data_IF_504579716374
#
_entry.id   IF_504579716374
#
_cell.length_a   1.000
_cell.length_b   1.000
_cell.length_c   1.000
_cell.angle_alpha   90.00
_cell.angle_beta   90.00
_cell.angle_gamma   90.00
#
_symmetry.space_group_name_H-M   'P 1'
#
loop_
_entity.id
_entity.type
_entity.pdbx_description
1 polymer ?
2 non-polymer ?
3 water ?
#
# COMPACT_ATOMS: atom_id res chain seq x y z
N UNK A 1 -27.19 -14.77 12.74
CA UNK A 1 -26.70 -13.68 11.89
C UNK A 1 -25.62 -12.84 12.59
N UNK A 2 -24.72 -12.29 11.79
CA UNK A 2 -23.60 -11.48 12.27
C UNK A 2 -23.93 -10.50 13.38
N UNK A 3 -23.03 -10.41 14.36
CA UNK A 3 -23.15 -9.49 15.48
C UNK A 3 -22.20 -8.31 15.32
N UNK A 4 -21.69 -8.12 14.10
CA UNK A 4 -20.80 -7.02 13.82
C UNK A 4 -21.64 -5.84 13.39
N UNK A 5 -21.11 -4.61 13.56
CA UNK A 5 -21.77 -3.39 13.11
C UNK A 5 -21.86 -3.44 11.59
N UNK A 6 -22.86 -2.79 11.01
CA UNK A 6 -23.05 -2.82 9.56
C UNK A 6 -21.81 -2.33 8.78
N UNK A 7 -21.27 -1.16 9.16
CA UNK A 7 -20.08 -0.61 8.48
C UNK A 7 -18.92 -1.59 8.46
N UNK A 8 -18.88 -2.46 9.47
CA UNK A 8 -17.81 -3.46 9.57
C UNK A 8 -18.07 -4.61 8.59
N UNK A 9 -19.33 -5.04 8.49
CA UNK A 9 -19.74 -6.10 7.58
C UNK A 9 -19.53 -5.59 6.14
N UNK A 10 -19.84 -4.32 5.93
CA UNK A 10 -19.72 -3.68 4.62
C UNK A 10 -18.26 -3.59 4.19
N UNK A 11 -17.38 -3.41 5.15
CA UNK A 11 -15.94 -3.34 4.91
C UNK A 11 -15.41 -4.72 4.49
N UNK A 12 -15.90 -5.74 5.18
CA UNK A 12 -15.50 -7.12 4.91
C UNK A 12 -15.85 -7.51 3.47
N UNK A 13 -17.04 -7.15 3.02
CA UNK A 13 -17.44 -7.49 1.66
C UNK A 13 -16.53 -6.76 0.68
N UNK A 14 -16.33 -5.48 0.94
CA UNK A 14 -15.46 -4.63 0.13
C UNK A 14 -14.11 -5.30 -0.14
N UNK A 15 -13.44 -5.70 0.93
CA UNK A 15 -12.12 -6.30 0.78
C UNK A 15 -12.06 -7.73 0.24
N UNK A 16 -13.17 -8.45 0.32
CA UNK A 16 -13.22 -9.80 -0.21
C UNK A 16 -14.06 -9.87 -1.51
N UNK A 17 -14.13 -8.74 -2.22
CA UNK A 17 -14.87 -8.66 -3.48
C UNK A 17 -14.10 -9.35 -4.61
N UNK A 18 -14.66 -10.44 -5.13
CA UNK A 18 -14.02 -11.21 -6.19
C UNK A 18 -13.99 -10.39 -7.48
N UNK A 19 -15.14 -9.81 -7.81
CA UNK A 19 -15.29 -8.97 -8.98
C UNK A 19 -14.16 -7.94 -9.05
N UNK A 20 -13.88 -7.31 -7.91
CA UNK A 20 -12.85 -6.28 -7.86
C UNK A 20 -11.48 -6.85 -8.19
N UNK A 21 -11.29 -8.13 -7.85
CA UNK A 21 -10.05 -8.84 -8.14
C UNK A 21 -9.92 -9.01 -9.65
N UNK A 22 -11.00 -9.43 -10.29
CA UNK A 22 -11.01 -9.63 -11.75
C UNK A 22 -10.86 -8.32 -12.50
N UNK A 23 -11.54 -7.29 -12.04
CA UNK A 23 -11.46 -5.99 -12.69
C UNK A 23 -10.03 -5.45 -12.59
N UNK A 24 -9.41 -5.63 -11.43
CA UNK A 24 -8.03 -5.18 -11.23
C UNK A 24 -7.04 -5.90 -12.16
N UNK A 25 -7.37 -7.12 -12.55
CA UNK A 25 -6.52 -7.91 -13.44
C UNK A 25 -6.77 -7.59 -14.91
N UNK A 26 -8.03 -7.62 -15.32
CA UNK A 26 -8.37 -7.31 -16.71
C UNK A 26 -7.82 -5.92 -16.99
N UNK A 27 -7.89 -5.06 -15.98
CA UNK A 27 -7.41 -3.70 -16.09
C UNK A 27 -5.90 -3.69 -16.34
N UNK A 28 -5.25 -4.79 -15.98
CA UNK A 28 -3.84 -4.94 -16.29
C UNK A 28 -3.69 -5.65 -17.62
N UNK A 29 -4.81 -5.97 -18.26
CA UNK A 29 -4.80 -6.66 -19.54
C UNK A 29 -4.45 -8.14 -19.38
N UNK A 30 -4.60 -8.68 -18.18
CA UNK A 30 -4.33 -10.09 -17.94
C UNK A 30 -5.41 -10.95 -18.59
N UNK A 31 -4.99 -12.01 -19.28
CA UNK A 31 -5.94 -12.90 -19.93
C UNK A 31 -6.59 -13.75 -18.86
N UNK A 32 -7.88 -13.52 -18.64
CA UNK A 32 -8.64 -14.21 -17.60
C UNK A 32 -8.97 -15.66 -17.93
N UNK A 33 -9.03 -15.97 -19.22
CA UNK A 33 -9.37 -17.32 -19.67
C UNK A 33 -8.24 -18.29 -19.34
N UNK A 34 -7.02 -17.92 -19.72
CA UNK A 34 -5.86 -18.75 -19.47
C UNK A 34 -5.37 -18.59 -18.02
N UNK A 35 -5.41 -17.37 -17.52
CA UNK A 35 -4.98 -17.16 -16.13
C UNK A 35 -6.11 -16.66 -15.24
N UNK A 36 -6.99 -17.56 -14.79
CA UNK A 36 -8.06 -17.13 -13.89
C UNK A 36 -7.50 -16.98 -12.48
N UNK A 37 -8.32 -16.40 -11.61
CA UNK A 37 -7.91 -16.19 -10.24
C UNK A 37 -7.45 -17.48 -9.59
N UNK A 38 -8.21 -18.56 -9.81
CA UNK A 38 -7.91 -19.87 -9.26
C UNK A 38 -6.56 -20.45 -9.69
N UNK A 39 -6.02 -19.99 -10.81
CA UNK A 39 -4.71 -20.48 -11.25
C UNK A 39 -3.55 -19.62 -10.76
N UNK A 40 -3.87 -18.61 -9.95
CA UNK A 40 -2.85 -17.72 -9.40
C UNK A 40 -2.03 -18.43 -8.32
N UNK A 41 -0.72 -18.43 -8.47
CA UNK A 41 0.19 -19.04 -7.50
C UNK A 41 1.37 -18.10 -7.21
N UNK A 42 1.78 -18.04 -5.95
CA UNK A 42 2.90 -17.18 -5.57
C UNK A 42 4.20 -17.62 -6.23
N UNK A 43 4.39 -18.93 -6.34
CA UNK A 43 5.59 -19.49 -6.95
C UNK A 43 5.76 -18.99 -8.38
N UNK A 44 4.63 -18.75 -9.05
CA UNK A 44 4.65 -18.24 -10.43
C UNK A 44 4.93 -16.72 -10.45
N UNK A 45 4.54 -16.04 -9.38
CA UNK A 45 4.76 -14.58 -9.25
C UNK A 45 6.21 -14.30 -8.84
N UNK A 46 6.81 -15.22 -8.08
CA UNK A 46 8.19 -15.09 -7.68
C UNK A 46 9.09 -15.23 -8.89
N UNK A 47 8.72 -16.16 -9.77
CA UNK A 47 9.47 -16.45 -10.99
C UNK A 47 9.41 -15.26 -11.93
N UNK A 48 8.29 -14.55 -11.91
CA UNK A 48 8.11 -13.38 -12.74
C UNK A 48 8.92 -12.20 -12.18
N UNK A 49 9.01 -12.12 -10.86
CA UNK A 49 9.84 -11.10 -10.20
C UNK A 49 11.26 -11.29 -10.70
N UNK A 50 11.71 -12.54 -10.66
CA UNK A 50 13.05 -12.93 -11.07
C UNK A 50 13.36 -12.63 -12.54
N UNK A 51 12.41 -12.88 -13.42
CA UNK A 51 12.58 -12.57 -14.85
C UNK A 51 12.64 -11.05 -15.01
N UNK A 52 11.84 -10.33 -14.22
CA UNK A 52 11.81 -8.87 -14.32
C UNK A 52 13.12 -8.26 -13.84
N UNK A 53 13.69 -8.84 -12.80
CA UNK A 53 15.00 -8.46 -12.31
C UNK A 53 16.05 -8.82 -13.38
N UNK A 54 15.79 -9.88 -14.14
CA UNK A 54 16.75 -10.29 -15.16
C UNK A 54 16.73 -9.35 -16.37
N UNK A 55 15.58 -8.72 -16.59
CA UNK A 55 15.40 -7.73 -17.65
C UNK A 55 16.08 -6.40 -17.29
N UNK A 56 15.98 -6.00 -16.03
CA UNK A 56 16.61 -4.76 -15.56
C UNK A 56 18.12 -4.84 -15.69
N UNK A 57 18.67 -5.99 -15.32
CA UNK A 57 20.10 -6.26 -15.41
C UNK A 57 20.59 -6.22 -16.87
N UNK A 58 19.76 -6.72 -17.79
CA UNK A 58 20.05 -6.71 -19.21
C UNK A 58 19.90 -5.29 -19.75
N UNK A 59 18.87 -4.58 -19.26
CA UNK A 59 18.65 -3.21 -19.68
C UNK A 59 19.81 -2.31 -19.25
N UNK A 60 20.19 -2.43 -17.99
CA UNK A 60 21.26 -1.63 -17.41
C UNK A 60 22.62 -2.04 -17.96
N UNK A 61 22.69 -3.27 -18.46
CA UNK A 61 23.91 -3.80 -19.04
C UNK A 61 23.97 -3.34 -20.50
N UNK A 62 22.81 -3.28 -21.15
CA UNK A 62 22.69 -2.84 -22.53
C UNK A 62 22.85 -3.99 -23.49
N UNK A 63 22.20 -5.10 -23.18
CA UNK A 63 22.27 -6.30 -24.02
C UNK A 63 21.90 -6.09 -25.49
N UNK A 64 22.43 -6.96 -26.35
CA UNK A 64 22.20 -6.86 -27.79
C UNK A 64 20.88 -7.48 -28.22
N UNK A 65 19.82 -6.67 -28.25
CA UNK A 65 18.49 -7.09 -28.67
C UNK A 65 18.09 -8.48 -28.19
N UNK A 66 17.98 -9.41 -29.14
CA UNK A 66 17.62 -10.82 -28.93
C UNK A 66 17.50 -11.29 -27.48
N UNK A 67 18.41 -10.81 -26.63
CA UNK A 67 18.39 -11.16 -25.24
C UNK A 67 17.22 -10.49 -24.51
N UNK A 68 16.95 -9.22 -24.83
CA UNK A 68 15.82 -8.52 -24.22
C UNK A 68 14.48 -9.07 -24.72
N UNK A 69 14.38 -9.31 -26.03
CA UNK A 69 13.18 -9.88 -26.62
C UNK A 69 12.85 -11.28 -26.09
N UNK A 70 13.87 -12.07 -25.76
CA UNK A 70 13.63 -13.41 -25.22
C UNK A 70 13.17 -13.32 -23.77
N UNK A 71 13.86 -12.51 -22.97
CA UNK A 71 13.51 -12.34 -21.56
C UNK A 71 12.10 -11.77 -21.46
N UNK A 72 11.73 -10.97 -22.45
CA UNK A 72 10.43 -10.32 -22.50
C UNK A 72 9.35 -11.34 -22.88
N UNK A 73 9.74 -12.28 -23.74
CA UNK A 73 8.82 -13.33 -24.15
C UNK A 73 8.64 -14.31 -23.01
N UNK A 74 9.69 -14.53 -22.25
CA UNK A 74 9.63 -15.43 -21.09
C UNK A 74 8.63 -14.88 -20.07
N UNK A 75 8.70 -13.59 -19.80
CA UNK A 75 7.78 -12.98 -18.84
C UNK A 75 6.32 -13.07 -19.28
N UNK A 76 6.07 -12.75 -20.55
CA UNK A 76 4.70 -12.76 -21.05
C UNK A 76 4.14 -14.18 -21.15
N UNK A 77 5.03 -15.18 -21.17
CA UNK A 77 4.62 -16.58 -21.21
C UNK A 77 4.20 -17.08 -19.82
N UNK A 78 4.85 -16.54 -18.80
CA UNK A 78 4.57 -16.89 -17.41
C UNK A 78 3.37 -16.11 -16.90
N UNK A 79 3.24 -14.87 -17.35
CA UNK A 79 2.12 -14.04 -16.96
C UNK A 79 1.32 -13.67 -18.19
N UNK A 80 0.37 -14.54 -18.58
CA UNK A 80 -0.55 -14.43 -19.72
C UNK A 80 -1.28 -13.10 -19.79
N UNK A 81 -1.03 -12.37 -20.86
CA UNK A 81 -1.70 -11.10 -21.11
C UNK A 81 -2.51 -11.24 -22.39
N UNK A 82 -3.37 -10.26 -22.65
CA UNK A 82 -4.16 -10.24 -23.86
C UNK A 82 -4.16 -8.87 -24.50
N UNK A 83 -3.32 -8.70 -25.51
CA UNK A 83 -3.22 -7.42 -26.23
C UNK A 83 -3.76 -7.49 -27.66
N UNK A 84 -4.39 -8.61 -28.03
CA UNK A 84 -4.93 -8.77 -29.37
C UNK A 84 -3.88 -9.01 -30.45
N UNK A 85 -4.13 -8.51 -31.66
CA UNK A 85 -3.21 -8.68 -32.77
C UNK A 85 -1.96 -7.81 -32.64
N UNK A 86 -1.54 -7.57 -31.41
CA UNK A 86 -0.37 -6.76 -31.15
C UNK A 86 0.49 -7.50 -30.14
N UNK A 87 1.81 -7.53 -30.37
CA UNK A 87 2.69 -8.21 -29.42
C UNK A 87 2.75 -7.32 -28.19
N UNK A 88 2.90 -7.93 -27.01
CA UNK A 88 2.97 -7.18 -25.75
C UNK A 88 4.04 -6.10 -25.83
N UNK A 89 4.12 -5.24 -24.81
CA UNK A 89 5.17 -4.22 -24.95
C UNK A 89 6.53 -4.76 -24.56
N UNK A 90 7.55 -4.41 -25.35
CA UNK A 90 8.89 -4.88 -25.08
C UNK A 90 9.40 -4.25 -23.78
N UNK A 91 9.85 -5.08 -22.85
CA UNK A 91 10.36 -4.56 -21.59
C UNK A 91 11.84 -4.22 -21.77
N UNK A 92 12.13 -3.09 -22.41
CA UNK A 92 13.52 -2.73 -22.68
C UNK A 92 14.04 -1.50 -21.94
N UNK A 93 13.25 -0.98 -21.00
CA UNK A 93 13.65 0.19 -20.22
C UNK A 93 13.21 0.08 -18.76
N UNK A 94 13.56 1.10 -17.95
CA UNK A 94 13.25 1.11 -16.52
C UNK A 94 11.79 1.34 -16.26
N UNK A 95 11.19 2.26 -17.01
CA UNK A 95 9.78 2.57 -16.85
C UNK A 95 8.95 1.31 -17.07
N UNK A 96 9.27 0.59 -18.13
CA UNK A 96 8.56 -0.62 -18.54
C UNK A 96 8.56 -1.82 -17.57
N UNK A 97 9.66 -2.05 -16.87
CA UNK A 97 9.74 -3.19 -15.93
C UNK A 97 9.13 -2.81 -14.58
N UNK A 98 9.29 -1.54 -14.22
CA UNK A 98 8.75 -0.99 -12.99
C UNK A 98 7.24 -1.10 -12.99
N UNK A 99 6.64 -0.79 -14.15
CA UNK A 99 5.20 -0.88 -14.29
C UNK A 99 4.78 -2.33 -14.12
N UNK A 100 5.54 -3.24 -14.72
CA UNK A 100 5.23 -4.67 -14.61
C UNK A 100 5.47 -5.19 -13.21
N UNK A 101 6.49 -4.66 -12.55
CA UNK A 101 6.86 -5.06 -11.20
C UNK A 101 5.81 -4.64 -10.19
N UNK A 102 5.25 -3.46 -10.38
CA UNK A 102 4.20 -2.96 -9.50
C UNK A 102 2.93 -3.76 -9.75
N UNK A 103 2.78 -4.25 -10.97
CA UNK A 103 1.63 -5.07 -11.34
C UNK A 103 1.69 -6.38 -10.54
N UNK A 104 2.83 -7.07 -10.62
CA UNK A 104 3.03 -8.31 -9.87
C UNK A 104 2.70 -8.17 -8.39
N UNK A 105 3.10 -7.04 -7.80
CA UNK A 105 2.87 -6.79 -6.37
C UNK A 105 1.39 -6.90 -5.99
N UNK A 106 0.54 -6.17 -6.71
CA UNK A 106 -0.93 -6.20 -6.49
C UNK A 106 -1.47 -7.57 -6.86
N UNK A 107 -0.97 -8.12 -7.97
CA UNK A 107 -1.40 -9.46 -8.41
C UNK A 107 -1.14 -10.48 -7.28
N UNK A 108 -0.11 -10.22 -6.49
CA UNK A 108 0.25 -11.09 -5.39
C UNK A 108 -0.70 -10.90 -4.22
N UNK A 109 -1.05 -9.64 -3.96
CA UNK A 109 -1.99 -9.33 -2.88
C UNK A 109 -3.35 -9.93 -3.24
N UNK A 110 -3.68 -9.94 -4.53
CA UNK A 110 -4.94 -10.56 -4.96
C UNK A 110 -4.90 -12.07 -4.73
N UNK A 111 -3.76 -12.68 -5.02
CA UNK A 111 -3.55 -14.12 -4.84
C UNK A 111 -3.64 -14.52 -3.37
N UNK A 112 -3.06 -13.68 -2.53
CA UNK A 112 -3.06 -13.87 -1.09
C UNK A 112 -4.51 -13.74 -0.65
N UNK A 113 -5.16 -12.72 -1.18
CA UNK A 113 -6.57 -12.43 -0.88
C UNK A 113 -7.47 -13.61 -1.24
N UNK A 114 -7.38 -14.07 -2.49
CA UNK A 114 -8.18 -15.20 -2.96
C UNK A 114 -7.89 -16.47 -2.19
N UNK A 115 -6.67 -16.61 -1.71
CA UNK A 115 -6.28 -17.81 -0.96
C UNK A 115 -7.02 -17.84 0.35
N UNK A 116 -7.12 -16.68 0.99
CA UNK A 116 -7.82 -16.53 2.25
C UNK A 116 -9.30 -16.84 2.03
N UNK A 117 -9.89 -16.18 1.03
CA UNK A 117 -11.31 -16.38 0.73
C UNK A 117 -11.68 -17.82 0.40
N UNK A 118 -11.03 -18.40 -0.60
CA UNK A 118 -11.32 -19.76 -1.04
C UNK A 118 -10.86 -20.82 -0.03
N UNK A 119 -10.44 -20.38 1.16
CA UNK A 119 -9.96 -21.30 2.17
C UNK A 119 -10.70 -21.18 3.49
N UNK A 120 -10.62 -22.24 4.28
CA UNK A 120 -11.28 -22.30 5.58
C UNK A 120 -12.28 -23.44 5.69
N UNK A 121 -13.34 -23.22 6.46
CA UNK A 121 -14.39 -24.22 6.65
C UNK A 121 -15.54 -23.92 5.69
N UNK A 122 -16.25 -24.96 5.26
CA UNK A 122 -17.35 -24.79 4.31
C UNK A 122 -18.74 -24.90 4.92
N UNK A 123 -18.80 -25.04 6.24
CA UNK A 123 -20.08 -25.15 6.93
C UNK A 123 -21.05 -24.03 6.52
N UNK A 124 -22.28 -24.15 6.99
CA UNK A 124 -23.31 -23.15 6.72
C UNK A 124 -23.91 -22.63 8.02
N UNK A 125 -23.31 -23.01 9.15
CA UNK A 125 -23.79 -22.56 10.45
C UNK A 125 -23.61 -21.05 10.62
N UNK A 126 -22.37 -20.59 10.45
CA UNK A 126 -22.04 -19.17 10.59
C UNK A 126 -22.24 -18.43 9.28
N UNK A 127 -22.62 -17.16 9.38
CA UNK A 127 -22.79 -16.33 8.20
C UNK A 127 -21.43 -15.91 7.71
N UNK A 128 -21.19 -16.07 6.40
CA UNK A 128 -19.97 -15.78 5.63
C UNK A 128 -19.18 -14.61 6.21
N UNK A 129 -19.84 -13.46 6.29
CA UNK A 129 -19.22 -12.23 6.80
C UNK A 129 -18.48 -12.48 8.11
N UNK A 130 -19.10 -13.25 9.00
CA UNK A 130 -18.49 -13.57 10.28
C UNK A 130 -17.31 -14.51 10.07
N UNK A 131 -17.45 -15.37 9.07
CA UNK A 131 -16.39 -16.27 8.70
C UNK A 131 -15.25 -15.43 8.12
N UNK A 132 -15.56 -14.64 7.09
CA UNK A 132 -14.58 -13.80 6.40
C UNK A 132 -13.84 -12.89 7.37
N UNK A 133 -14.57 -12.33 8.32
CA UNK A 133 -14.02 -11.45 9.34
C UNK A 133 -12.96 -12.19 10.13
N UNK A 134 -13.30 -13.36 10.62
CA UNK A 134 -12.38 -14.18 11.41
C UNK A 134 -11.09 -14.48 10.66
N UNK A 135 -11.17 -14.48 9.33
CA UNK A 135 -10.01 -14.76 8.50
C UNK A 135 -8.98 -13.63 8.55
N UNK A 136 -9.42 -12.44 8.92
CA UNK A 136 -8.52 -11.29 8.94
C UNK A 136 -7.56 -11.23 10.12
N UNK A 137 -7.93 -11.89 11.22
CA UNK A 137 -7.12 -11.93 12.43
C UNK A 137 -6.92 -10.52 13.00
N UNK A 138 -7.91 -9.67 12.78
CA UNK A 138 -7.84 -8.27 13.23
C UNK A 138 -9.14 -7.88 13.92
N UNK A 139 -9.02 -7.23 15.08
CA UNK A 139 -10.19 -6.77 15.79
C UNK A 139 -10.54 -5.42 15.16
N UNK A 140 -11.78 -5.29 14.68
CA UNK A 140 -12.21 -4.09 13.99
C UNK A 140 -13.43 -3.52 14.68
N UNK A 141 -13.34 -2.24 15.04
CA UNK A 141 -14.43 -1.56 15.71
C UNK A 141 -14.69 -0.25 14.97
N UNK A 142 -15.90 0.28 15.12
CA UNK A 142 -16.25 1.53 14.47
C UNK A 142 -15.85 2.69 15.37
N UNK A 143 -15.32 3.75 14.77
CA UNK A 143 -14.93 4.93 15.55
C UNK A 143 -16.08 5.93 15.42
N UNK A 144 -16.77 6.20 16.51
CA UNK A 144 -17.88 7.17 16.49
C UNK A 144 -17.52 8.47 15.79
N UNK A 145 -18.48 9.03 15.07
CA UNK A 145 -18.31 10.28 14.34
C UNK A 145 -17.98 11.48 15.24
N UNK A 146 -18.72 11.58 16.34
CA UNK A 146 -18.58 12.68 17.30
C UNK A 146 -17.53 12.36 18.36
N UNK A 147 -16.52 11.61 17.95
CA UNK A 147 -15.46 11.23 18.88
C UNK A 147 -14.25 12.11 18.63
N UNK A 148 -13.51 12.43 19.69
CA UNK A 148 -12.33 13.25 19.55
C UNK A 148 -11.38 12.63 18.53
N UNK A 149 -11.30 11.30 18.57
CA UNK A 149 -10.45 10.56 17.66
C UNK A 149 -10.86 10.89 16.22
N UNK A 150 -12.12 10.66 15.92
CA UNK A 150 -12.66 10.92 14.60
C UNK A 150 -12.35 12.35 14.15
N UNK A 151 -12.48 13.28 15.08
CA UNK A 151 -12.23 14.68 14.77
C UNK A 151 -10.77 14.89 14.38
N UNK A 152 -9.89 14.23 15.13
CA UNK A 152 -8.46 14.28 14.88
C UNK A 152 -8.19 13.81 13.46
N UNK A 153 -8.64 12.59 13.17
CA UNK A 153 -8.48 11.94 11.87
C UNK A 153 -9.05 12.76 10.72
N UNK A 154 -10.19 13.39 10.96
CA UNK A 154 -10.82 14.21 9.92
C UNK A 154 -10.00 15.44 9.62
N UNK A 155 -9.45 16.07 10.66
CA UNK A 155 -8.62 17.27 10.53
C UNK A 155 -7.34 16.91 9.78
N UNK A 156 -6.78 15.76 10.14
CA UNK A 156 -5.55 15.29 9.52
C UNK A 156 -5.79 15.14 8.01
N UNK A 157 -6.91 14.55 7.66
CA UNK A 157 -7.28 14.28 6.27
C UNK A 157 -7.57 15.56 5.50
N UNK A 158 -8.29 16.47 6.14
CA UNK A 158 -8.67 17.72 5.51
C UNK A 158 -7.50 18.69 5.42
N UNK A 159 -6.72 18.79 6.48
CA UNK A 159 -5.58 19.70 6.49
C UNK A 159 -4.49 19.35 5.49
N UNK A 160 -4.11 18.07 5.49
CA UNK A 160 -3.04 17.58 4.63
C UNK A 160 -3.51 17.34 3.19
N UNK A 161 -4.70 17.84 2.87
CA UNK A 161 -5.27 17.72 1.54
C UNK A 161 -5.62 19.11 1.02
N UNK A 162 -4.94 19.56 -0.03
CA UNK A 162 -5.15 20.91 -0.55
C UNK A 162 -5.69 21.09 -1.98
N UNK A 163 -5.45 22.26 -2.57
CA UNK A 163 -5.99 22.60 -3.88
C UNK A 163 -5.02 22.63 -5.07
N UNK A 164 -3.82 22.07 -4.90
CA UNK A 164 -2.83 22.04 -5.98
C UNK A 164 -2.74 20.64 -6.59
N UNK A 165 -3.51 19.73 -6.00
CA UNK A 165 -3.62 18.35 -6.46
C UNK A 165 -5.09 18.05 -6.24
N UNK A 166 -5.86 19.12 -6.09
CA UNK A 166 -7.28 19.02 -5.85
C UNK A 166 -8.07 18.78 -7.12
N UNK A 167 -7.86 17.60 -7.71
CA UNK A 167 -8.61 17.17 -8.87
C UNK A 167 -9.73 16.33 -8.27
N UNK A 168 -9.86 16.43 -6.95
CA UNK A 168 -10.88 15.73 -6.19
C UNK A 168 -10.91 16.17 -4.72
N UNK A 169 -12.03 15.91 -4.05
CA UNK A 169 -12.19 16.22 -2.63
C UNK A 169 -12.42 14.90 -1.88
N UNK A 170 -12.06 14.86 -0.61
CA UNK A 170 -12.10 13.65 0.21
C UNK A 170 -13.12 13.70 1.35
N UNK A 171 -13.99 12.69 1.39
CA UNK A 171 -15.00 12.62 2.43
C UNK A 171 -14.93 11.28 3.15
N UNK A 172 -14.79 11.37 4.47
CA UNK A 172 -14.65 10.21 5.33
C UNK A 172 -16.01 9.62 5.62
N UNK A 173 -16.24 8.41 5.13
CA UNK A 173 -17.51 7.73 5.34
C UNK A 173 -17.49 6.93 6.64
N UNK A 174 -16.36 6.26 6.88
CA UNK A 174 -16.18 5.43 8.07
C UNK A 174 -14.74 5.39 8.52
N UNK A 175 -14.54 5.38 9.84
CA UNK A 175 -13.23 5.30 10.44
C UNK A 175 -13.27 4.05 11.31
N UNK A 176 -12.28 3.17 11.17
CA UNK A 176 -12.22 1.95 11.97
C UNK A 176 -10.93 1.89 12.78
N UNK A 177 -11.06 1.48 14.04
CA UNK A 177 -9.91 1.29 14.92
C UNK A 177 -9.47 -0.16 14.72
N UNK A 178 -8.19 -0.38 14.41
CA UNK A 178 -7.72 -1.73 14.14
C UNK A 178 -6.60 -2.24 15.04
N UNK A 179 -6.70 -3.51 15.37
CA UNK A 179 -5.72 -4.20 16.21
C UNK A 179 -5.59 -5.62 15.67
N UNK A 180 -4.55 -5.83 14.88
CA UNK A 180 -4.28 -7.13 14.31
C UNK A 180 -3.87 -8.06 15.44
N UNK A 181 -4.26 -9.32 15.34
CA UNK A 181 -3.94 -10.30 16.37
C UNK A 181 -2.43 -10.43 16.57
N UNK A 182 -1.96 -10.10 17.77
CA UNK A 182 -0.54 -10.19 18.11
C UNK A 182 0.26 -8.92 17.89
N UNK A 183 -0.15 -8.14 16.89
CA UNK A 183 0.53 -6.91 16.53
C UNK A 183 0.52 -5.95 17.73
N UNK A 184 1.23 -6.34 18.78
CA UNK A 184 1.29 -5.57 20.02
C UNK A 184 2.62 -5.86 20.72
N UNK A 185 2.87 -7.14 20.98
CA UNK A 185 4.08 -7.60 21.63
C UNK A 185 5.23 -7.57 20.64
N UNK A 186 4.90 -7.40 19.37
CA UNK A 186 5.91 -7.33 18.33
C UNK A 186 6.38 -5.88 18.21
N UNK A 187 5.43 -4.96 18.30
CA UNK A 187 5.71 -3.53 18.19
C UNK A 187 6.18 -2.89 19.50
N UNK A 188 5.65 -3.39 20.61
CA UNK A 188 5.97 -2.88 21.94
C UNK A 188 7.45 -2.67 22.22
N UNK A 189 8.30 -3.66 21.91
CA UNK A 189 9.73 -3.43 22.17
C UNK A 189 10.20 -2.19 21.43
N UNK A 190 9.64 -1.97 20.24
CA UNK A 190 9.96 -0.77 19.47
C UNK A 190 9.21 0.44 20.03
N UNK A 191 8.23 0.17 20.90
CA UNK A 191 7.46 1.24 21.54
C UNK A 191 8.35 2.03 22.49
N UNK A 192 9.50 1.45 22.81
CA UNK A 192 10.48 2.11 23.66
C UNK A 192 11.43 2.82 22.72
N UNK A 193 10.89 3.26 21.59
CA UNK A 193 11.67 3.96 20.59
C UNK A 193 11.03 5.29 20.23
N UNK A 194 11.68 6.38 20.65
CA UNK A 194 11.20 7.73 20.41
C UNK A 194 10.88 7.97 18.93
N UNK A 195 10.40 9.17 18.64
CA UNK A 195 10.06 9.55 17.28
C UNK A 195 8.96 8.65 16.71
N UNK A 196 7.94 8.42 17.53
CA UNK A 196 6.78 7.64 17.10
C UNK A 196 5.78 8.57 16.43
N UNK A 197 5.38 8.23 15.20
CA UNK A 197 4.48 9.07 14.44
C UNK A 197 3.28 8.34 13.87
N UNK A 198 2.16 9.06 13.75
CA UNK A 198 0.94 8.52 13.15
C UNK A 198 1.04 8.90 11.69
N UNK A 199 1.11 7.91 10.82
CA UNK A 199 1.29 8.18 9.41
C UNK A 199 0.33 7.45 8.51
N UNK A 200 0.20 7.95 7.29
CA UNK A 200 -0.70 7.38 6.30
C UNK A 200 -0.06 6.25 5.53
N UNK A 201 -0.91 5.34 5.05
CA UNK A 201 -0.51 4.27 4.14
C UNK A 201 -1.69 3.92 3.26
N UNK A 202 -1.64 4.38 2.01
CA UNK A 202 -2.69 4.11 1.06
C UNK A 202 -2.32 2.88 0.26
N UNK A 203 -3.34 2.17 -0.24
CA UNK A 203 -3.13 0.95 -1.02
C UNK A 203 -4.48 0.62 -1.68
N UNK A 204 -4.44 -0.14 -2.77
CA UNK A 204 -5.67 -0.49 -3.48
C UNK A 204 -6.56 -1.37 -2.63
N UNK A 205 -7.85 -1.26 -2.85
CA UNK A 205 -8.84 -2.00 -2.06
C UNK A 205 -8.65 -3.53 -2.05
N UNK A 206 -8.13 -4.06 -3.15
CA UNK A 206 -7.89 -5.50 -3.30
C UNK A 206 -6.67 -6.01 -2.56
N UNK A 207 -5.96 -5.13 -1.86
CA UNK A 207 -4.78 -5.52 -1.13
C UNK A 207 -4.97 -5.52 0.39
N UNK A 208 -6.16 -5.15 0.86
CA UNK A 208 -6.42 -5.11 2.32
C UNK A 208 -6.63 -6.45 3.00
N UNK A 209 -7.21 -7.41 2.29
CA UNK A 209 -7.39 -8.74 2.83
C UNK A 209 -6.02 -9.26 3.27
N UNK A 210 -4.99 -8.97 2.47
CA UNK A 210 -3.62 -9.38 2.74
C UNK A 210 -2.91 -8.58 3.82
N UNK A 211 -2.98 -7.25 3.71
CA UNK A 211 -2.37 -6.36 4.69
C UNK A 211 -2.92 -6.58 6.10
N UNK A 212 -4.22 -6.85 6.21
CA UNK A 212 -4.81 -7.07 7.52
C UNK A 212 -4.39 -8.44 8.06
N UNK A 213 -4.52 -9.46 7.24
CA UNK A 213 -4.16 -10.82 7.65
C UNK A 213 -2.70 -10.92 8.06
N UNK A 214 -1.81 -10.42 7.20
CA UNK A 214 -0.38 -10.51 7.48
C UNK A 214 0.35 -9.22 7.84
N UNK A 215 -0.34 -8.09 7.82
CA UNK A 215 0.28 -6.80 8.12
C UNK A 215 1.03 -6.34 6.89
N UNK A 216 1.60 -5.14 6.95
CA UNK A 216 2.39 -4.64 5.83
C UNK A 216 3.73 -5.35 5.77
N UNK A 217 4.01 -5.97 4.61
CA UNK A 217 5.24 -6.72 4.41
C UNK A 217 6.28 -5.97 3.58
N UNK A 218 7.43 -6.60 3.39
CA UNK A 218 8.51 -6.01 2.59
C UNK A 218 8.76 -6.90 1.39
N UNK A 219 9.09 -6.30 0.26
CA UNK A 219 9.34 -7.05 -0.95
C UNK A 219 10.51 -8.01 -0.80
N UNK A 220 10.41 -9.19 -1.43
CA UNK A 220 11.45 -10.22 -1.37
C UNK A 220 12.64 -9.79 -2.18
N UNK A 221 13.81 -10.38 -1.92
CA UNK A 221 15.05 -10.03 -2.63
C UNK A 221 14.96 -10.21 -4.15
N UNK A 222 14.25 -11.24 -4.60
CA UNK A 222 14.09 -11.51 -6.03
C UNK A 222 13.36 -10.39 -6.78
N UNK A 223 12.54 -9.61 -6.09
CA UNK A 223 11.82 -8.51 -6.73
C UNK A 223 12.78 -7.50 -7.36
N UNK A 224 12.38 -6.87 -8.47
CA UNK A 224 13.27 -5.88 -9.08
C UNK A 224 13.48 -4.68 -8.15
N UNK A 225 14.67 -4.10 -8.22
CA UNK A 225 15.02 -2.97 -7.37
C UNK A 225 14.67 -1.61 -7.98
N UNK A 226 14.26 -1.63 -9.25
CA UNK A 226 13.88 -0.42 -9.98
C UNK A 226 12.50 0.13 -9.58
N UNK A 227 12.42 1.45 -9.42
CA UNK A 227 11.20 2.13 -9.03
C UNK A 227 11.24 2.64 -7.60
N UNK A 228 11.89 1.88 -6.73
CA UNK A 228 12.00 2.24 -5.32
C UNK A 228 12.86 3.45 -5.09
N UNK A 229 12.31 4.40 -4.34
CA UNK A 229 13.01 5.63 -4.00
C UNK A 229 14.13 5.34 -3.00
N UNK A 230 13.78 4.66 -1.92
CA UNK A 230 14.75 4.33 -0.88
C UNK A 230 14.77 2.85 -0.48
N UNK A 231 14.96 1.96 -1.46
CA UNK A 231 15.02 0.53 -1.20
C UNK A 231 13.74 -0.13 -0.75
N UNK A 232 13.75 -1.46 -0.71
CA UNK A 232 12.60 -2.28 -0.31
C UNK A 232 12.27 -2.13 1.19
N UNK A 233 11.14 -1.52 1.48
CA UNK A 233 10.70 -1.32 2.85
C UNK A 233 9.21 -0.98 2.88
N UNK A 234 8.77 -0.43 4.00
CA UNK A 234 7.38 -0.03 4.17
C UNK A 234 7.35 1.49 4.08
N UNK A 235 6.61 1.99 3.10
CA UNK A 235 6.55 3.42 2.83
C UNK A 235 5.33 4.12 3.44
N UNK A 236 5.59 5.23 4.14
CA UNK A 236 4.54 6.02 4.78
C UNK A 236 4.59 7.50 4.35
N UNK A 237 3.47 8.18 4.49
CA UNK A 237 3.40 9.60 4.19
C UNK A 237 2.76 10.34 5.35
N UNK A 238 3.16 11.59 5.56
CA UNK A 238 2.60 12.41 6.64
C UNK A 238 1.53 13.36 6.09
N UNK A 239 1.21 13.16 4.81
CA UNK A 239 0.19 13.95 4.13
C UNK A 239 -0.74 13.03 3.32
N UNK A 240 -2.02 13.07 3.65
CA UNK A 240 -3.01 12.22 2.99
C UNK A 240 -3.01 12.30 1.46
N UNK A 241 -2.64 13.46 0.92
CA UNK A 241 -2.57 13.67 -0.54
C UNK A 241 -1.60 12.73 -1.24
N UNK A 242 -0.42 12.53 -0.66
CA UNK A 242 0.56 11.61 -1.22
C UNK A 242 0.05 10.18 -1.22
N UNK A 243 -0.48 9.75 -0.07
CA UNK A 243 -1.01 8.38 0.12
C UNK A 243 -2.25 8.06 -0.71
N UNK A 244 -3.16 9.03 -0.80
CA UNK A 244 -4.40 8.86 -1.51
C UNK A 244 -4.18 8.41 -2.96
N UNK A 245 -3.01 8.72 -3.48
CA UNK A 245 -2.66 8.37 -4.86
C UNK A 245 -2.46 6.88 -5.08
N UNK A 246 -2.38 6.10 -4.00
CA UNK A 246 -2.18 4.65 -4.12
C UNK A 246 -3.45 3.85 -3.88
N UNK A 247 -4.58 4.54 -3.72
CA UNK A 247 -5.86 3.90 -3.52
C UNK A 247 -6.45 3.54 -4.88
N UNK A 248 -5.90 4.19 -5.91
CA UNK A 248 -6.35 4.00 -7.29
C UNK A 248 -7.87 3.98 -7.46
N UNK A 249 -8.51 5.08 -7.09
CA UNK A 249 -9.95 5.23 -7.22
C UNK A 249 -10.24 6.01 -8.51
N UNK A 250 -11.49 5.97 -8.94
CA UNK A 250 -11.92 6.69 -10.13
C UNK A 250 -13.38 7.06 -10.01
N UNK A 251 -13.91 7.62 -11.10
CA UNK A 251 -15.31 8.02 -11.17
C UNK A 251 -16.22 6.80 -11.12
N UNK A 252 -15.69 5.65 -11.52
CA UNK A 252 -16.44 4.39 -11.52
C UNK A 252 -16.40 3.73 -10.16
N UNK A 253 -15.23 3.78 -9.52
CA UNK A 253 -15.07 3.24 -8.18
C UNK A 253 -14.34 4.27 -7.35
N UNK A 254 -15.09 5.25 -6.83
CA UNK A 254 -14.79 6.45 -6.04
C UNK A 254 -14.53 6.21 -4.57
N UNK A 255 -14.51 4.95 -4.15
CA UNK A 255 -14.30 4.63 -2.75
C UNK A 255 -13.06 3.79 -2.49
N UNK A 256 -12.17 4.30 -1.65
CA UNK A 256 -10.93 3.62 -1.30
C UNK A 256 -10.75 3.41 0.19
N UNK A 257 -9.61 2.82 0.56
CA UNK A 257 -9.26 2.56 1.95
C UNK A 257 -7.85 3.08 2.21
N UNK A 258 -7.68 3.73 3.35
CA UNK A 258 -6.40 4.29 3.72
C UNK A 258 -6.08 3.89 5.17
N UNK A 259 -4.81 3.58 5.43
CA UNK A 259 -4.36 3.16 6.75
C UNK A 259 -3.65 4.26 7.50
N UNK A 260 -3.84 4.28 8.82
CA UNK A 260 -3.12 5.19 9.70
C UNK A 260 -2.39 4.26 10.68
N UNK A 261 -1.06 4.25 10.61
CA UNK A 261 -0.28 3.38 11.44
C UNK A 261 0.73 4.15 12.28
N UNK A 262 1.02 3.60 13.45
CA UNK A 262 1.99 4.22 14.34
C UNK A 262 3.32 3.61 13.93
N UNK A 263 4.28 4.46 13.62
CA UNK A 263 5.58 3.97 13.18
C UNK A 263 6.66 4.47 14.13
N UNK A 264 7.43 3.53 14.65
CA UNK A 264 8.54 3.81 15.57
C UNK A 264 9.75 4.14 14.69
N UNK A 265 9.81 5.37 14.23
CA UNK A 265 10.87 5.82 13.31
C UNK A 265 12.30 5.89 13.88
N UNK A 266 12.44 6.38 15.11
CA UNK A 266 13.74 6.57 15.73
C UNK A 266 14.47 7.74 15.08
N UNK A 267 15.80 7.71 15.11
CA UNK A 267 16.57 8.76 14.46
C UNK A 267 16.47 8.46 12.97
N UNK A 268 16.02 9.44 12.21
CA UNK A 268 15.84 9.24 10.78
C UNK A 268 17.03 9.66 9.96
N UNK A 269 17.26 8.93 8.88
CA UNK A 269 18.33 9.23 7.94
C UNK A 269 17.62 10.10 6.92
N UNK A 270 18.00 11.37 6.85
CA UNK A 270 17.33 12.26 5.93
C UNK A 270 17.97 12.40 4.57
N UNK A 271 17.18 12.10 3.55
CA UNK A 271 17.65 12.13 2.17
C UNK A 271 16.75 12.95 1.26
N UNK A 272 17.35 13.50 0.21
CA UNK A 272 16.65 14.32 -0.78
C UNK A 272 16.51 13.67 -2.16
N UNK A 273 17.21 12.56 -2.39
CA UNK A 273 17.15 11.92 -3.69
C UNK A 273 17.15 10.41 -3.52
N UNK A 274 16.71 9.71 -4.55
CA UNK A 274 16.66 8.26 -4.54
C UNK A 274 18.01 7.72 -4.16
N UNK A 275 18.05 6.86 -3.15
CA UNK A 275 19.31 6.29 -2.74
C UNK A 275 19.19 4.77 -2.69
N UNK A 276 20.32 4.09 -2.75
CA UNK A 276 20.31 2.65 -2.57
C UNK A 276 20.82 2.46 -1.15
N UNK A 277 19.87 2.29 -0.23
CA UNK A 277 20.20 2.16 1.18
C UNK A 277 19.74 0.83 1.75
N UNK A 278 18.58 0.83 2.40
CA UNK A 278 18.04 -0.37 3.03
C UNK A 278 18.88 -0.73 4.25
N UNK A 279 20.17 -0.45 4.15
CA UNK A 279 21.15 -0.68 5.22
C UNK A 279 21.43 0.67 5.87
N UNK A 280 20.90 0.88 7.06
CA UNK A 280 21.00 2.17 7.73
C UNK A 280 22.37 2.52 8.29
N UNK A 281 22.65 3.82 8.43
CA UNK A 281 23.92 4.20 9.03
C UNK A 281 23.77 3.92 10.52
N UNK A 282 24.84 3.56 11.20
CA UNK A 282 24.76 3.24 12.63
C UNK A 282 24.06 4.33 13.44
N UNK A 283 23.05 3.95 14.20
CA UNK A 283 22.32 4.89 15.04
C UNK A 283 21.09 5.51 14.40
N UNK A 284 20.71 5.04 13.22
CA UNK A 284 19.53 5.52 12.51
C UNK A 284 18.61 4.32 12.36
N UNK A 285 17.31 4.55 12.36
CA UNK A 285 16.37 3.44 12.30
C UNK A 285 15.33 3.58 11.23
N UNK A 286 15.39 4.69 10.52
CA UNK A 286 14.44 4.94 9.44
C UNK A 286 14.99 5.94 8.45
N UNK A 287 14.31 6.07 7.31
CA UNK A 287 14.69 7.05 6.32
C UNK A 287 13.53 8.03 6.19
N UNK A 288 13.87 9.31 6.07
CA UNK A 288 12.89 10.34 5.77
C UNK A 288 13.31 10.93 4.42
N UNK A 289 12.39 10.89 3.46
CA UNK A 289 12.60 11.47 2.14
C UNK A 289 12.01 12.86 2.22
N UNK A 290 12.87 13.87 2.08
CA UNK A 290 12.42 15.26 2.23
C UNK A 290 11.68 15.80 1.01
N UNK A 291 10.39 16.07 1.20
CA UNK A 291 9.56 16.62 0.14
C UNK A 291 9.54 18.14 0.14
N UNK A 292 9.06 18.73 -0.95
CA UNK A 292 8.98 20.18 -1.08
C UNK A 292 7.92 20.72 -0.13
N UNK A 293 6.87 19.94 0.10
CA UNK A 293 5.79 20.32 1.00
C UNK A 293 5.86 19.49 2.27
N UNK A 294 5.26 20.01 3.32
CA UNK A 294 5.23 19.33 4.60
C UNK A 294 4.16 20.01 5.42
N UNK A 295 3.52 19.28 6.34
CA UNK A 295 2.49 19.97 7.13
C UNK A 295 3.15 21.01 8.02
N UNK A 296 2.44 22.11 8.26
CA UNK A 296 2.98 23.18 9.10
C UNK A 296 3.35 22.54 10.43
N UNK A 297 4.65 22.59 10.77
CA UNK A 297 5.17 21.95 11.99
C UNK A 297 4.59 22.53 13.28
N UNK A 298 4.15 23.78 13.23
CA UNK A 298 3.59 24.44 14.41
C UNK A 298 2.28 23.82 14.89
N UNK A 299 1.61 23.09 14.00
CA UNK A 299 0.34 22.47 14.36
C UNK A 299 0.41 20.97 14.60
N UNK A 300 1.55 20.51 15.12
CA UNK A 300 1.71 19.09 15.46
C UNK A 300 1.04 18.79 16.80
N UNK A 301 0.64 17.54 17.00
CA UNK A 301 -0.03 17.12 18.23
C UNK A 301 0.30 15.65 18.55
N UNK A 302 1.12 15.43 19.59
CA UNK A 302 1.49 14.07 19.98
C UNK A 302 0.50 13.42 20.94
N UNK A 303 0.02 12.23 20.57
CA UNK A 303 -0.94 11.49 21.36
C UNK A 303 -0.30 10.28 22.04
N UNK A 304 -0.45 10.17 23.35
CA UNK A 304 0.13 9.05 24.10
C UNK A 304 1.64 9.02 23.91
N UNK A 305 2.17 10.03 23.21
CA UNK A 305 3.56 10.13 22.86
C UNK A 305 3.63 10.13 21.35
N UNK A 306 2.58 9.59 20.73
CA UNK A 306 2.47 9.47 19.28
C UNK A 306 2.27 10.82 18.59
N UNK A 307 3.19 11.17 17.71
CA UNK A 307 3.12 12.43 17.00
C UNK A 307 2.13 12.38 15.86
N UNK A 308 1.29 13.42 15.79
CA UNK A 308 0.28 13.54 14.75
C UNK A 308 0.45 14.88 14.04
N UNK A 309 1.11 14.88 12.86
CA UNK A 309 1.36 16.11 12.09
C UNK A 309 0.20 16.45 11.15
N UNK A 310 -0.90 16.94 11.71
CA UNK A 310 -2.06 17.28 10.91
C UNK A 310 -2.05 18.71 10.36
N UNK A 311 -0.94 19.42 10.53
CA UNK A 311 -0.85 20.79 10.05
C UNK A 311 -1.20 20.94 8.59
N UNK A 312 -1.67 22.11 8.23
CA UNK A 312 -2.00 22.41 6.84
C UNK A 312 -0.67 22.50 6.08
N UNK A 313 -0.66 21.96 4.86
CA UNK A 313 0.54 21.90 4.03
C UNK A 313 1.21 23.22 3.70
N UNK A 314 2.51 23.30 3.98
CA UNK A 314 3.27 24.50 3.66
C UNK A 314 4.53 24.13 2.88
N UNK A 315 5.14 25.13 2.26
CA UNK A 315 6.40 24.90 1.58
C UNK A 315 7.40 24.50 2.68
N UNK A 316 8.16 23.44 2.45
CA UNK A 316 9.13 22.99 3.44
C UNK A 316 10.43 23.75 3.29
N UNK A 317 11.43 23.37 4.08
CA UNK A 317 12.73 24.00 3.98
C UNK A 317 13.38 23.97 2.59
N UNK A 318 13.41 22.80 1.96
CA UNK A 318 14.09 22.63 0.67
C UNK A 318 13.24 22.02 -0.45
N UNK A 319 13.31 22.62 -1.63
CA UNK A 319 12.57 22.13 -2.80
C UNK A 319 13.53 21.56 -3.83
N UNK A 320 14.82 21.57 -3.48
CA UNK A 320 15.88 21.01 -4.33
C UNK A 320 15.81 19.50 -4.22
N UNK A 321 14.65 19.01 -3.81
CA UNK A 321 14.43 17.59 -3.63
C UNK A 321 13.72 17.01 -4.84
N UNK A 322 13.62 15.69 -4.89
CA UNK A 322 12.96 15.01 -5.99
C UNK A 322 11.53 14.64 -5.64
N UNK A 323 11.17 14.83 -4.36
CA UNK A 323 9.82 14.50 -3.89
C UNK A 323 8.98 15.75 -3.64
N UNK A 324 7.67 15.61 -3.80
CA UNK A 324 6.75 16.71 -3.56
C UNK A 324 6.26 16.72 -2.12
N UNK A 325 6.22 15.55 -1.51
CA UNK A 325 5.79 15.39 -0.13
C UNK A 325 6.78 14.49 0.61
N UNK A 326 6.67 14.49 1.93
CA UNK A 326 7.53 13.69 2.80
C UNK A 326 7.24 12.20 2.66
N UNK A 327 8.28 11.40 2.78
CA UNK A 327 8.14 9.94 2.74
C UNK A 327 8.96 9.36 3.90
N UNK A 328 8.37 8.44 4.64
CA UNK A 328 9.01 7.78 5.78
C UNK A 328 9.10 6.27 5.53
N UNK A 329 10.30 5.72 5.63
CA UNK A 329 10.51 4.31 5.34
C UNK A 329 11.14 3.51 6.45
N UNK A 330 10.54 2.36 6.74
CA UNK A 330 11.09 1.45 7.73
C UNK A 330 11.40 0.12 7.05
N UNK A 331 12.47 -0.52 7.52
CA UNK A 331 12.91 -1.78 6.93
C UNK A 331 12.72 -2.97 7.86
N UNK A 332 12.00 -2.73 8.95
CA UNK A 332 11.68 -3.76 9.90
C UNK A 332 10.16 -3.73 10.08
N UNK A 333 9.52 -4.88 9.88
CA UNK A 333 8.07 -4.99 9.99
C UNK A 333 7.49 -4.68 11.36
N UNK A 334 8.23 -5.00 12.42
CA UNK A 334 7.74 -4.78 13.80
C UNK A 334 7.80 -3.32 14.22
N UNK A 335 8.21 -2.46 13.30
CA UNK A 335 8.27 -1.03 13.57
C UNK A 335 6.93 -0.37 13.28
N UNK A 336 6.00 -1.13 12.71
CA UNK A 336 4.67 -0.60 12.38
C UNK A 336 3.55 -1.21 13.22
N UNK A 337 2.61 -0.36 13.63
CA UNK A 337 1.45 -0.77 14.41
C UNK A 337 0.22 -0.10 13.82
N UNK A 338 -0.44 -0.78 12.89
CA UNK A 338 -1.64 -0.25 12.24
C UNK A 338 -2.69 0.05 13.29
N UNK A 339 -3.19 1.28 13.31
CA UNK A 339 -4.15 1.72 14.31
C UNK A 339 -5.53 2.05 13.75
N UNK A 340 -5.57 2.59 12.54
CA UNK A 340 -6.85 2.97 11.97
C UNK A 340 -6.95 2.63 10.49
N UNK A 341 -8.18 2.41 10.05
CA UNK A 341 -8.48 2.09 8.67
C UNK A 341 -9.58 3.04 8.30
N UNK A 342 -9.38 3.78 7.22
CA UNK A 342 -10.39 4.75 6.79
C UNK A 342 -11.02 4.32 5.49
N UNK A 343 -12.33 4.49 5.40
CA UNK A 343 -13.05 4.28 4.17
C UNK A 343 -13.36 5.69 3.68
N UNK A 344 -12.92 6.01 2.47
CA UNK A 344 -13.10 7.35 1.94
C UNK A 344 -13.76 7.36 0.58
N UNK A 345 -14.54 8.40 0.33
CA UNK A 345 -15.16 8.58 -0.96
C UNK A 345 -14.45 9.77 -1.62
N UNK A 346 -14.07 9.61 -2.87
CA UNK A 346 -13.40 10.65 -3.63
C UNK A 346 -14.41 11.32 -4.55
N UNK A 347 -14.55 12.63 -4.42
CA UNK A 347 -15.46 13.38 -5.30
C UNK A 347 -14.59 14.06 -6.36
N UNK A 348 -14.59 13.52 -7.57
CA UNK A 348 -13.74 14.08 -8.62
C UNK A 348 -14.21 15.41 -9.22
N UNK A 349 -13.27 16.36 -9.34
CA UNK A 349 -13.54 17.68 -9.90
C UNK A 349 -13.63 17.64 -11.42
N UNK A 350 -13.02 16.61 -12.00
CA UNK A 350 -13.05 16.38 -13.44
C UNK A 350 -12.82 17.65 -14.26
X LIG B 1 4.59 5.55 -1.09
X LIG B 1 2.70 5.35 0.12
X LIG B 1 3.02 3.73 -1.61
X LIG B 1 3.30 2.14 -3.34
X LIG B 1 2.09 1.57 -3.00
X LIG B 1 1.62 -0.87 -3.07
X LIG B 1 0.72 -1.85 -3.72
X LIG B 1 2.98 -1.43 -2.97
X LIG B 1 4.60 6.55 -0.15
X LIG B 1 3.44 4.82 -0.90
X LIG B 1 3.41 6.42 0.61
X LIG B 1 1.82 3.16 -1.25
X LIG B 1 1.07 3.68 -0.19
X LIG B 1 1.44 4.80 0.52
X LIG B 1 3.77 3.22 -2.65
X LIG B 1 1.35 2.08 -1.95
X LIG B 1 0.77 5.29 1.41
X LIG B 1 1.57 0.42 -3.77
X LIG B 1 1.34 -3.19 -3.41
X LIG B 1 2.76 -2.92 -2.98
#
# INVERSE_FOLDING_TARGET
KSKLPKPVQDLIKMIFDVESMKKAMVEYEIDLQKMPLGKLSKRQIQAAYSILSEVQQAVSQGSSDSQILDLSNRFYTLIPHDFGMKKPPLLNNADSVQAKAEMLDNLLDIEVAYSLLRGGSDDSSKDPIDVNYEKLKTDIKVVDRDSEEAEIIRKYVKNTHATTHNAYDLEVIDIFKIEREGECQRYKPFKQLHNRRLLWHGSRTTNFAGILSQGLRIAPPEAPVTGYMFGKGIYFADMVSKSANYCHTSQGDPIGLILLGEVALGNMYELKHASHISKLPKGKHSVKGLGKTTPDPSANISLDGVDVPLGTGISSGVNDTSLLYNEYIVYDIAQVNLKYLLKLKFNFKT
GJW C2 C4 C6 C11 C12 N22 C23 C26 C1 N3 C5 C7 N8 C9 C10 C13 O20 C21 C24 C25
#
